data_IF_554693579887
#
_entry.id   IF_554693579887
#
_cell.length_a   1.000
_cell.length_b   1.000
_cell.length_c   1.000
_cell.angle_alpha   90.00
_cell.angle_beta   90.00
_cell.angle_gamma   90.00
#
_symmetry.space_group_name_H-M   'P 1'
#
loop_
_entity.id
_entity.type
_entity.pdbx_description
1 polymer ?
#
# COMPACT_ATOMS: atom_id res chain seq x y z
N UNK A 1 61.95 -3.66 -10.56
CA UNK A 1 60.92 -5.06 -10.86
C UNK A 1 60.23 -4.84 -9.42
N UNK A 2 58.75 -4.43 -9.31
CA UNK A 2 57.96 -4.77 -8.37
C UNK A 2 57.98 -3.16 -7.45
N UNK A 3 56.95 -2.57 -8.04
CA UNK A 3 56.18 -1.91 -7.67
C UNK A 3 54.54 -1.87 -7.50
N UNK A 4 53.85 -2.53 -6.28
CA UNK A 4 52.64 -2.82 -6.13
C UNK A 4 51.49 -1.79 -5.79
N UNK A 5 51.23 -0.92 -6.52
CA UNK A 5 50.40 0.03 -6.08
C UNK A 5 49.20 -0.81 -5.96
N UNK A 6 48.65 -0.34 -4.13
CA UNK A 6 46.99 -0.70 -3.72
C UNK A 6 46.38 0.06 -4.85
N UNK A 7 45.29 -0.41 -5.33
CA UNK A 7 43.98 0.16 -5.58
C UNK A 7 42.88 0.38 -4.80
N UNK A 8 42.49 1.65 -3.75
CA UNK A 8 41.63 1.76 -3.12
C UNK A 8 40.79 2.18 -3.68
N UNK A 9 39.46 1.32 -4.60
CA UNK A 9 38.26 1.35 -4.47
C UNK A 9 37.27 2.31 -4.22
N UNK A 10 37.38 3.63 -4.13
CA UNK A 10 36.38 4.55 -4.20
C UNK A 10 35.22 4.28 -4.58
N UNK A 11 34.49 3.49 -4.13
CA UNK A 11 32.92 3.39 -4.79
C UNK A 11 31.83 4.81 -3.91
N UNK A 12 32.21 5.52 -4.25
CA UNK A 12 31.13 6.97 -4.65
C UNK A 12 30.57 7.13 -5.44
N UNK A 13 29.29 6.75 -5.50
CA UNK A 13 28.09 7.51 -5.73
C UNK A 13 27.76 7.05 -7.47
N UNK A 14 26.92 6.12 -7.93
CA UNK A 14 26.22 5.64 -8.83
C UNK A 14 24.81 6.55 -8.46
N UNK A 15 24.90 7.74 -8.84
CA UNK A 15 23.45 8.61 -9.13
C UNK A 15 22.71 7.94 -10.46
N UNK A 16 21.71 7.20 -10.24
CA UNK A 16 20.58 7.07 -11.06
C UNK A 16 19.75 7.57 -11.12
N UNK A 17 19.65 9.32 -11.09
CA UNK A 17 18.84 9.82 -11.38
C UNK A 17 17.90 9.81 -12.73
N UNK A 18 16.92 9.55 -12.46
CA UNK A 18 15.61 9.28 -14.13
C UNK A 18 15.61 7.93 -14.53
N UNK A 19 14.43 7.11 -13.12
CA UNK A 19 13.52 6.43 -13.45
C UNK A 19 12.18 6.50 -13.00
N UNK A 20 11.35 8.05 -13.57
CA UNK A 20 10.03 8.15 -13.34
C UNK A 20 9.48 7.23 -14.53
N UNK A 21 8.40 6.14 -13.46
CA UNK A 21 7.61 5.55 -14.09
C UNK A 21 6.19 5.70 -13.42
N UNK A 22 6.07 6.70 -14.60
CA UNK A 22 4.50 6.78 -14.33
C UNK A 22 3.65 5.28 -14.77
N UNK A 23 2.57 5.22 -13.84
CA UNK A 23 2.40 3.57 -14.43
C UNK A 23 1.41 3.94 -15.33
N UNK A 24 1.57 3.42 -16.54
CA UNK A 24 0.70 3.64 -17.80
C UNK A 24 -0.34 2.30 -17.49
N UNK A 25 -1.60 3.13 -17.34
CA UNK A 25 -2.48 2.39 -18.39
C UNK A 25 -3.10 3.69 -19.39
N UNK A 26 -3.41 3.07 -20.36
CA UNK A 26 -3.41 3.21 -22.04
C UNK A 26 -5.14 4.44 -21.98
N UNK A 27 -4.87 5.32 -22.46
CA UNK A 27 -5.70 5.66 -23.65
C UNK A 27 -5.09 7.13 -24.47
N UNK A 28 -5.37 6.86 -25.81
CA UNK A 28 -5.07 8.43 -26.62
C UNK A 28 -6.69 8.89 -26.70
N UNK A 29 -6.58 10.32 -26.48
CA UNK A 29 -8.26 11.02 -26.49
C UNK A 29 -7.49 12.51 -25.67
N UNK A 30 -7.60 13.23 -26.82
CA UNK A 30 -8.00 14.53 -26.55
C UNK A 30 -8.27 15.96 -25.54
N UNK A 31 -7.46 16.74 -25.29
CA UNK A 31 -7.05 17.79 -25.05
C UNK A 31 -8.65 18.66 -24.36
N UNK A 32 -8.01 19.34 -23.31
CA UNK A 32 -8.60 20.57 -22.39
C UNK A 32 -9.40 19.86 -21.00
N UNK A 33 -8.51 20.92 -19.75
CA UNK A 33 -8.41 22.02 -19.75
C UNK A 33 -9.29 22.93 -19.04
N UNK A 34 -8.01 22.68 -17.58
CA UNK A 34 -8.88 23.76 -16.24
C UNK A 34 -8.62 23.09 -14.34
N UNK A 35 -7.82 24.18 -13.98
CA UNK A 35 -7.27 24.03 -13.06
C UNK A 35 -8.51 24.32 -12.27
N UNK A 36 -8.78 23.70 -10.76
CA UNK A 36 -9.57 24.29 -10.04
C UNK A 36 -8.90 23.84 -8.51
N UNK A 37 -8.30 25.60 -7.99
CA UNK A 37 -7.89 25.09 -6.32
C UNK A 37 -9.41 25.16 -5.73
N UNK A 38 -9.47 24.34 -4.88
CA UNK A 38 -10.34 24.36 -3.37
C UNK A 38 -10.14 24.31 -2.37
N UNK A 39 -9.33 25.71 -1.83
CA UNK A 39 -9.60 26.12 -0.51
C UNK A 39 -10.89 25.77 0.86
N UNK A 40 -10.81 25.27 1.26
CA UNK A 40 -11.83 24.85 2.51
C UNK A 40 -12.00 24.47 3.79
N UNK A 41 -11.38 24.90 4.54
CA UNK A 41 -11.97 24.78 6.16
C UNK A 41 -13.20 24.23 6.73
N UNK A 42 -13.73 22.86 7.11
CA UNK A 42 -14.72 22.38 7.62
C UNK A 42 -14.37 22.53 9.21
N UNK A 43 -14.40 22.90 9.89
CA UNK A 43 -14.64 22.28 11.51
C UNK A 43 -15.73 22.20 11.86
N UNK A 44 -16.39 20.51 11.66
CA UNK A 44 -17.54 20.41 12.31
C UNK A 44 -18.00 20.41 13.85
N UNK A 45 -18.81 21.37 14.44
CA UNK A 45 -18.98 21.58 15.58
C UNK A 45 -20.13 20.86 16.15
N UNK A 46 -19.86 20.26 17.03
CA UNK A 46 -21.01 18.55 17.93
C UNK A 46 -21.76 19.79 18.64
N UNK A 47 -23.15 19.54 17.99
CA UNK A 47 -24.41 20.00 18.92
C UNK A 47 -25.16 18.88 18.97
N UNK A 48 -25.25 18.65 20.65
CA UNK A 48 -25.89 17.66 21.06
C UNK A 48 -27.61 17.84 21.21
N UNK A 49 -28.20 16.67 20.80
CA UNK A 49 -29.68 16.23 20.75
C UNK A 49 -29.97 14.61 20.76
N UNK A 50 -30.76 14.56 21.13
CA UNK A 50 -31.42 13.14 21.83
C UNK A 50 -31.46 12.15 21.27
N UNK A 51 -31.77 10.58 21.66
CA UNK A 51 -32.11 9.64 21.74
C UNK A 51 -33.78 9.22 20.96
N UNK A 52 -33.59 9.08 19.77
CA UNK A 52 -34.58 7.78 19.37
C UNK A 52 -35.18 7.86 17.89
N UNK A 53 -34.78 7.54 16.77
CA UNK A 53 -34.42 6.80 15.49
C UNK A 53 -33.04 6.93 15.21
N UNK A 54 -32.95 5.53 14.65
CA UNK A 54 -31.54 5.15 13.92
C UNK A 54 -32.33 5.37 12.36
N UNK A 55 -31.48 6.72 12.27
CA UNK A 55 -31.69 7.71 10.72
C UNK A 55 -30.42 7.14 9.91
N UNK A 56 -30.48 5.91 9.36
CA UNK A 56 -29.49 4.97 8.46
C UNK A 56 -28.80 6.43 7.65
N UNK A 57 -27.74 7.14 7.86
CA UNK A 57 -27.18 8.07 7.04
C UNK A 57 -26.42 7.13 5.99
N UNK A 58 -26.97 7.11 4.69
CA UNK A 58 -25.52 6.52 4.17
C UNK A 58 -24.77 6.92 3.93
N UNK A 59 -23.53 6.05 3.69
CA UNK A 59 -21.79 6.45 3.54
C UNK A 59 -22.00 7.16 2.11
N UNK A 60 -22.06 8.16 1.72
CA UNK A 60 -21.61 9.29 0.84
C UNK A 60 -20.39 8.83 -0.08
N UNK A 61 -19.04 8.56 0.32
CA UNK A 61 -18.06 8.12 0.30
C UNK A 61 -17.59 7.21 1.10
N UNK A 62 -17.83 6.00 0.96
CA UNK A 62 -17.28 4.33 1.52
C UNK A 62 -15.37 4.52 1.31
N UNK A 63 -14.83 4.86 0.39
CA UNK A 63 -13.25 5.12 0.28
C UNK A 63 -13.28 5.98 1.55
N UNK A 64 -13.44 7.21 2.04
CA UNK A 64 -13.00 7.82 2.95
C UNK A 64 -13.23 7.36 4.06
N UNK A 65 -14.55 6.59 4.11
CA UNK A 65 -14.78 6.34 5.52
C UNK A 65 -14.14 5.14 5.94
N UNK A 66 -13.75 4.15 5.18
CA UNK A 66 -12.79 2.83 5.86
C UNK A 66 -11.38 3.66 6.30
N UNK A 67 -11.02 4.80 5.71
CA UNK A 67 -9.90 5.38 6.05
C UNK A 67 -9.92 5.80 7.55
N UNK A 68 -11.03 6.86 7.44
CA UNK A 68 -11.13 7.41 8.62
C UNK A 68 -11.76 7.03 9.64
N UNK A 69 -12.37 6.11 9.70
CA UNK A 69 -12.60 4.53 10.49
C UNK A 69 -11.33 3.84 11.41
N UNK A 70 -10.02 4.09 10.66
CA UNK A 70 -9.28 3.09 10.61
C UNK A 70 -7.55 4.37 11.31
N UNK A 71 -8.18 5.38 11.08
CA UNK A 71 -7.16 6.96 11.29
C UNK A 71 -6.37 6.32 12.68
N UNK A 72 -7.10 5.71 13.42
CA UNK A 72 -6.24 5.29 15.00
C UNK A 72 -5.17 4.48 14.71
N UNK A 73 -5.57 3.44 13.54
CA UNK A 73 -4.11 2.29 13.66
C UNK A 73 -3.10 2.98 12.78
N UNK A 74 -3.63 4.20 11.66
CA UNK A 74 -2.71 4.98 11.09
C UNK A 74 -1.61 5.54 11.41
N UNK A 75 -2.06 6.31 12.86
CA UNK A 75 -1.36 7.14 13.71
C UNK A 75 -0.59 6.35 14.66
N UNK A 76 -1.26 5.08 14.95
CA UNK A 76 -0.41 4.09 15.75
C UNK A 76 0.67 3.67 15.28
N UNK A 77 0.38 3.07 13.73
CA UNK A 77 1.45 2.74 12.86
C UNK A 77 2.84 3.46 12.79
N UNK A 78 2.41 4.65 12.61
CA UNK A 78 3.85 5.75 12.29
C UNK A 78 4.47 5.94 13.54
N UNK A 79 4.38 5.50 14.84
CA UNK A 79 5.02 5.72 15.84
C UNK A 79 5.92 4.14 15.98
N UNK A 80 5.32 3.46 15.61
CA UNK A 80 6.04 2.39 16.18
C UNK A 80 7.94 2.29 15.45
N UNK A 81 8.32 1.57 16.59
CA UNK A 81 10.23 1.84 16.35
C UNK A 81 10.96 1.92 15.44
N UNK A 82 10.71 0.80 14.30
CA UNK A 82 11.18 0.55 12.85
C UNK A 82 10.64 2.19 12.02
N UNK A 83 9.55 2.34 12.47
CA UNK A 83 9.84 4.09 11.36
C UNK A 83 9.99 4.79 11.95
N UNK A 84 10.05 5.23 13.24
CA UNK A 84 10.79 6.33 14.20
C UNK A 84 12.66 6.31 13.74
N UNK A 85 13.08 4.71 13.92
CA UNK A 85 14.25 4.71 13.66
C UNK A 85 14.83 5.11 11.99
N UNK A 86 13.64 4.72 10.93
CA UNK A 86 13.70 4.82 9.90
C UNK A 86 13.56 6.25 9.60
N UNK A 87 12.71 6.88 10.29
CA UNK A 87 13.08 8.33 10.23
C UNK A 87 14.11 9.49 10.33
N UNK A 88 14.52 9.11 12.03
CA UNK A 88 15.85 9.16 12.47
C UNK A 88 17.21 8.76 11.67
N UNK A 89 17.03 7.69 10.33
CA UNK A 89 18.24 7.20 10.27
C UNK A 89 19.13 6.44 10.97
N UNK A 90 18.48 6.14 12.53
CA UNK A 90 19.15 5.05 12.75
C UNK A 90 18.98 3.60 12.98
N UNK A 91 17.76 3.10 11.99
CA UNK A 91 17.56 1.74 11.81
C UNK A 91 19.02 1.01 11.44
N UNK A 92 18.72 -0.12 11.63
CA UNK A 92 20.24 -1.04 11.47
C UNK A 92 19.55 -1.75 10.04
N UNK A 93 20.76 -1.79 9.00
CA UNK A 93 20.77 -2.16 8.12
C UNK A 93 20.05 -3.55 7.84
N UNK A 94 20.53 -4.28 8.97
CA UNK A 94 20.21 -5.71 8.99
C UNK A 94 18.44 -6.01 9.17
N UNK A 95 17.59 -5.29 9.75
CA UNK A 95 16.61 -4.75 10.40
C UNK A 95 15.65 -4.67 9.10
N UNK A 96 16.36 -3.50 8.51
CA UNK A 96 15.70 -3.01 6.65
C UNK A 96 16.15 -4.10 5.91
N UNK A 97 16.51 -4.73 5.92
CA UNK A 97 16.88 -6.17 4.93
C UNK A 97 15.85 -7.05 5.23
N UNK A 98 15.88 -6.93 6.75
CA UNK A 98 14.27 -8.19 6.86
C UNK A 98 13.47 -7.99 6.95
N UNK A 99 13.53 -6.55 6.64
CA UNK A 99 11.75 -5.93 6.56
C UNK A 99 11.47 -6.53 5.04
N UNK A 100 12.74 -5.76 4.32
CA UNK A 100 12.38 -5.69 2.86
C UNK A 100 11.99 -7.22 2.11
N UNK A 101 12.98 -8.10 3.17
CA UNK A 101 12.45 -9.91 2.25
C UNK A 101 11.23 -10.18 2.95
N UNK A 102 10.57 -9.76 3.74
CA UNK A 102 9.23 -9.46 4.35
C UNK A 102 8.17 -9.25 3.10
N UNK A 103 8.99 -8.12 2.82
CA UNK A 103 8.05 -7.05 1.67
C UNK A 103 7.77 -7.87 0.28
N UNK A 104 8.78 -8.88 0.20
CA UNK A 104 9.13 -9.56 -1.18
C UNK A 104 7.90 -10.80 -1.13
N UNK A 105 8.51 -11.20 -0.26
CA UNK A 105 7.28 -12.35 0.38
C UNK A 105 5.89 -11.78 0.06
N UNK A 106 5.99 -11.04 0.59
CA UNK A 106 4.16 -10.75 1.14
C UNK A 106 3.94 -10.29 -0.46
N UNK A 107 4.57 -9.16 -1.32
CA UNK A 107 4.33 -9.37 -3.16
C UNK A 107 3.98 -10.16 -3.93
N UNK A 108 5.20 -11.77 -3.68
CA UNK A 108 5.15 -12.77 -4.15
C UNK A 108 3.82 -13.79 -3.54
N UNK A 109 3.51 -13.60 -3.01
CA UNK A 109 1.97 -14.20 -2.26
C UNK A 109 0.97 -13.76 -2.89
N UNK A 110 0.80 -12.76 -2.29
CA UNK A 110 -0.48 -11.70 -3.13
C UNK A 110 -0.50 -11.49 -4.81
N UNK A 111 0.92 -11.77 -5.21
CA UNK A 111 0.74 -11.48 -6.91
C UNK A 111 0.07 -13.18 -7.14
N UNK A 112 0.43 -14.24 -6.75
CA UNK A 112 0.24 -15.74 -7.00
C UNK A 112 -1.30 -15.74 -7.07
N UNK A 113 -1.95 -15.32 -5.97
CA UNK A 113 -3.14 -14.98 -5.66
C UNK A 113 -4.29 -14.32 -6.31
N UNK A 114 -3.47 -13.28 -6.73
CA UNK A 114 -3.95 -12.35 -8.09
C UNK A 114 -3.77 -12.93 -9.09
N UNK A 115 -2.84 -13.90 -9.72
CA UNK A 115 -3.17 -14.45 -10.94
C UNK A 115 -3.90 -15.58 -10.93
N UNK A 116 -4.52 -16.52 -9.45
CA UNK A 116 -4.97 -17.09 -9.75
C UNK A 116 -7.27 -17.11 -9.53
N UNK A 117 -7.08 -15.47 -9.13
CA UNK A 117 -8.33 -14.85 -8.96
C UNK A 117 -8.31 -14.47 -10.41
N UNK A 118 -7.51 -14.08 -11.15
CA UNK A 118 -7.73 -12.95 -12.65
C UNK A 118 -8.14 -14.37 -13.53
N UNK A 119 -7.92 -15.77 -13.54
CA UNK A 119 -8.44 -16.89 -14.33
C UNK A 119 -9.83 -16.88 -14.12
N UNK A 120 -10.37 -16.92 -13.18
CA UNK A 120 -11.85 -16.98 -12.33
C UNK A 120 -12.50 -15.63 -13.64
N UNK A 121 -14.07 -16.01 -13.68
CA UNK A 121 -14.96 -15.18 -14.46
C UNK A 121 -15.80 -14.78 -13.03
N UNK A 122 -14.69 -13.33 -12.98
CA UNK A 122 -15.64 -12.84 -11.55
C UNK A 122 -16.16 -11.69 -12.06
N UNK A 123 -17.67 -11.73 -11.54
CA UNK A 123 -18.94 -11.01 -11.52
C UNK A 123 -19.14 -9.88 -10.42
N UNK A 124 -19.04 -8.74 -10.54
CA UNK A 124 -19.35 -7.81 -11.71
C UNK A 124 -18.25 -7.63 -12.98
N UNK A 125 -18.24 -7.03 -14.01
CA UNK A 125 -17.22 -7.10 -14.89
C UNK A 125 -16.12 -5.99 -14.85
N UNK A 126 -16.70 -5.10 -13.82
CA UNK A 126 -15.66 -4.25 -13.40
C UNK A 126 -14.38 -4.71 -12.19
N UNK A 127 -15.24 -5.36 -11.20
CA UNK A 127 -14.88 -6.00 -10.41
C UNK A 127 -13.39 -7.30 -10.64
N UNK A 128 -14.28 -7.68 -11.89
CA UNK A 128 -13.26 -8.88 -12.85
C UNK A 128 -12.12 -7.83 -13.26
N UNK A 129 -12.40 -6.84 -14.24
CA UNK A 129 -11.12 -5.84 -14.33
C UNK A 129 -10.26 -5.29 -13.80
N UNK A 130 -10.66 -4.88 -12.49
CA UNK A 130 -9.91 -4.26 -11.47
C UNK A 130 -9.00 -5.58 -11.06
N UNK A 131 -9.31 -6.86 -10.64
CA UNK A 131 -8.55 -8.53 -10.39
C UNK A 131 -7.43 -8.11 -10.90
N UNK A 132 -7.44 -8.00 -12.77
CA UNK A 132 -6.96 -8.42 -13.66
C UNK A 132 -6.10 -7.37 -13.49
N UNK A 133 -6.35 -5.86 -13.17
CA UNK A 133 -5.36 -4.93 -13.66
C UNK A 133 -4.59 -5.17 -11.86
N UNK A 134 -4.94 -5.09 -11.34
CA UNK A 134 -4.02 -5.72 -10.09
C UNK A 134 -2.96 -6.70 -9.97
N UNK A 135 -3.55 -7.94 -10.67
CA UNK A 135 -2.37 -8.73 -11.16
C UNK A 135 -1.48 -8.37 -11.78
N UNK A 136 -1.75 -7.46 -13.09
CA UNK A 136 -0.30 -6.98 -13.80
C UNK A 136 0.47 -6.36 -12.99
N UNK A 137 -0.34 -5.08 -12.60
CA UNK A 137 0.46 -4.29 -11.83
C UNK A 137 1.23 -5.12 -10.34
N UNK A 138 0.69 -6.12 -9.90
CA UNK A 138 1.30 -6.75 -8.94
C UNK A 138 2.73 -7.19 -9.83
N UNK A 139 2.58 -8.24 -10.54
CA UNK A 139 3.23 -8.87 -11.43
C UNK A 139 4.48 -8.31 -11.78
N UNK A 140 4.52 -7.26 -12.70
CA UNK A 140 5.51 -6.08 -12.80
C UNK A 140 6.70 -5.69 -12.18
N UNK A 141 5.56 -5.42 -10.37
CA UNK A 141 6.56 -4.96 -9.43
C UNK A 141 7.25 -6.51 -8.86
N UNK A 142 6.74 -7.11 -8.75
CA UNK A 142 7.04 -8.19 -8.45
C UNK A 142 8.20 -8.59 -9.13
N UNK A 143 8.40 -8.75 -10.34
CA UNK A 143 9.50 -8.87 -11.62
C UNK A 143 10.73 -7.84 -11.56
N UNK A 144 9.92 -6.62 -11.40
CA UNK A 144 10.99 -5.27 -10.79
C UNK A 144 11.65 -5.56 -9.61
N UNK A 145 11.18 -5.79 -8.70
CA UNK A 145 12.00 -6.34 -7.01
C UNK A 145 12.68 -7.50 -6.93
N UNK A 146 12.37 -8.68 -8.00
CA UNK A 146 13.31 -9.72 -7.96
C UNK A 146 14.46 -9.04 -9.04
N UNK A 147 14.23 -8.29 -10.01
CA UNK A 147 15.34 -7.87 -10.74
C UNK A 147 16.65 -7.04 -10.17
N UNK A 148 15.67 -6.52 -9.13
CA UNK A 148 16.31 -4.90 -7.97
C UNK A 148 17.33 -5.87 -6.94
N UNK A 149 16.50 -6.90 -6.43
CA UNK A 149 17.80 -7.57 -5.10
C UNK A 149 18.52 -8.88 -5.90
N UNK A 150 18.61 -9.11 -7.42
CA UNK A 150 19.40 -10.08 -8.15
C UNK A 150 18.91 -11.43 -7.47
N UNK A 151 17.40 -11.98 -7.81
CA UNK A 151 17.42 -13.13 -7.55
C UNK A 151 17.02 -14.00 -8.73
N UNK A 152 17.67 -14.73 -9.11
CA UNK A 152 17.73 -16.09 -10.40
C UNK A 152 16.57 -16.22 -10.56
N UNK A 153 15.38 -16.55 -9.54
CA UNK A 153 14.67 -17.39 -9.19
C UNK A 153 13.73 -16.87 -8.02
N UNK A 154 12.30 -17.39 -8.04
CA UNK A 154 11.71 -17.14 -6.25
C UNK A 154 12.34 -17.24 -5.60
N UNK A 155 12.74 -16.52 -4.10
CA UNK A 155 13.81 -16.85 -3.23
C UNK A 155 12.45 -17.28 -2.58
N UNK A 156 13.61 -18.16 -1.23
CA UNK A 156 12.74 -18.87 -0.10
C UNK A 156 12.94 -18.35 1.03
N UNK A 157 11.95 -17.84 0.90
CA UNK A 157 11.94 -16.60 2.60
C UNK A 157 11.04 -17.33 2.88
N UNK A 158 11.45 -17.55 4.44
CA UNK A 158 10.77 -18.11 5.13
C UNK A 158 9.92 -16.95 6.24
N UNK A 159 8.50 -17.04 6.11
CA UNK A 159 7.45 -15.94 6.49
C UNK A 159 8.28 -15.67 8.55
N UNK A 160 7.85 -14.25 8.79
CA UNK A 160 7.87 -14.15 10.20
C UNK A 160 5.80 -14.68 10.68
N UNK A 161 5.76 -15.02 12.19
CA UNK A 161 4.47 -15.13 12.51
C UNK A 161 3.38 -14.00 11.75
N UNK A 162 3.67 -12.90 11.99
CA UNK A 162 2.91 -11.84 11.54
C UNK A 162 2.39 -11.26 10.17
N UNK A 163 3.84 -12.26 9.07
CA UNK A 163 3.47 -12.32 7.68
C UNK A 163 2.49 -12.91 7.44
N UNK A 164 2.25 -14.16 8.43
CA UNK A 164 1.96 -15.38 8.11
C UNK A 164 0.14 -15.29 8.32
N UNK A 165 0.35 -14.47 9.51
CA UNK A 165 -0.96 -13.86 10.12
C UNK A 165 -1.66 -12.81 8.46
N UNK A 166 -1.18 -12.53 8.59
CA UNK A 166 -1.38 -11.25 7.11
C UNK A 166 -1.86 -11.49 5.97
N UNK A 167 -1.09 -12.56 5.74
CA UNK A 167 -1.21 -13.59 4.21
C UNK A 167 -2.71 -14.56 4.54
N UNK A 168 -2.62 -15.24 5.40
CA UNK A 168 -4.01 -15.96 6.04
C UNK A 168 -5.26 -15.10 5.77
N UNK A 169 -5.42 -14.06 6.19
CA UNK A 169 -6.55 -13.59 6.09
C UNK A 169 -6.72 -12.68 4.46
N UNK A 170 -5.53 -13.17 3.47
CA UNK A 170 -6.10 -12.44 2.25
C UNK A 170 -6.02 -13.91 1.70
N UNK A 171 -6.04 -15.22 1.87
CA UNK A 171 -6.09 -16.44 1.52
C UNK A 171 -7.83 -16.44 2.09
N UNK A 172 -8.23 -16.02 2.90
CA UNK A 172 -9.95 -16.18 3.13
C UNK A 172 -10.92 -15.21 2.11
N UNK A 173 -9.97 -14.11 2.18
CA UNK A 173 -10.85 -13.12 1.00
C UNK A 173 -10.51 -13.54 -0.53
N UNK A 174 -9.88 -14.46 -0.48
CA UNK A 174 -10.05 -14.65 -1.75
C UNK A 174 -11.42 -15.24 -2.54
N UNK A 175 -12.06 -15.92 -1.68
CA UNK A 175 -13.79 -16.12 -1.49
C UNK A 175 -14.22 -15.09 -2.10
N UNK A 176 -13.80 -13.99 -1.85
CA UNK A 176 -14.88 -12.78 -2.19
C UNK A 176 -14.23 -11.83 -2.74
N UNK A 177 -14.35 -11.68 -4.06
CA UNK A 177 -13.00 -10.73 -4.76
C UNK A 177 -13.64 -9.09 -4.59
N UNK A 178 -14.53 -8.92 -4.17
CA UNK A 178 -14.85 -7.30 -3.80
C UNK A 178 -14.08 -7.21 -2.39
N UNK A 179 -14.01 -8.04 -1.07
CA UNK A 179 -13.51 -7.75 0.29
C UNK A 179 -12.09 -8.07 -0.22
N UNK A 180 -11.91 -8.86 -1.39
CA UNK A 180 -10.12 -8.91 -1.50
C UNK A 180 -9.65 -7.40 -2.26
N UNK A 181 -10.12 -7.02 -2.65
CA UNK A 181 -10.48 -5.31 -3.55
C UNK A 181 -10.01 -4.66 -2.23
N UNK A 182 -11.13 -5.10 -1.41
CA UNK A 182 -11.16 -3.85 0.10
C UNK A 182 -9.71 -4.24 1.10
N UNK A 183 -9.43 -5.60 0.97
CA UNK A 183 -8.33 -6.06 2.02
C UNK A 183 -7.25 -5.12 1.15
N UNK A 184 -6.55 -4.99 -0.02
CA UNK A 184 -5.61 -4.58 -0.43
C UNK A 184 -5.40 -3.31 -0.24
N UNK A 185 -6.34 -2.19 0.28
CA UNK A 185 -6.20 -0.80 -0.38
C UNK A 185 -6.04 -0.36 0.97
N UNK A 186 -5.74 -1.28 2.46
CA UNK A 186 -4.71 -0.68 3.53
C UNK A 186 -3.22 -0.34 3.07
N UNK A 187 -2.39 -1.43 2.73
CA UNK A 187 -1.20 -1.40 1.68
C UNK A 187 -1.19 0.05 1.17
N UNK A 188 -2.23 0.08 -0.09
CA UNK A 188 -1.79 1.28 -0.93
C UNK A 188 -2.30 2.94 -0.20
N UNK A 189 -2.75 2.46 0.63
CA UNK A 189 -3.57 4.16 1.08
C UNK A 189 -2.49 4.56 2.20
N UNK A 190 -1.90 3.63 3.34
CA UNK A 190 -1.25 3.65 4.64
C UNK A 190 0.70 3.66 3.85
N UNK A 191 1.36 3.33 3.77
CA UNK A 191 2.40 3.26 2.82
C UNK A 191 2.40 4.88 2.14
N UNK A 192 1.41 5.20 1.28
CA UNK A 192 1.49 6.23 0.80
C UNK A 192 1.78 7.44 1.71
N UNK A 193 0.37 7.32 2.76
CA UNK A 193 0.30 8.01 3.75
C UNK A 193 1.40 8.27 4.46
N UNK A 194 2.48 7.07 5.41
CA UNK A 194 3.65 7.00 6.05
C UNK A 194 4.49 7.59 5.50
N UNK A 195 4.97 7.46 4.07
CA UNK A 195 5.94 8.39 3.31
C UNK A 195 5.40 9.61 2.98
N UNK A 196 4.38 10.43 3.32
CA UNK A 196 3.85 11.93 3.39
C UNK A 196 4.54 12.02 4.73
N UNK A 197 3.96 11.11 5.94
CA UNK A 197 3.93 12.03 6.72
C UNK A 197 5.15 11.68 7.97
N UNK A 198 6.41 11.14 6.88
CA UNK A 198 7.60 10.61 8.10
C UNK A 198 8.47 11.52 7.51
N UNK A 199 9.40 12.83 8.64
CA UNK A 199 10.44 13.57 8.63
C UNK A 199 11.35 12.91 7.74
N UNK A 200 11.78 12.14 6.85
CA UNK A 200 13.15 11.72 6.37
C UNK A 200 13.34 12.64 4.98
N UNK A 201 14.63 13.50 5.72
CA UNK A 201 15.00 14.29 5.07
C UNK A 201 16.14 13.57 3.89
N UNK A 202 16.40 14.37 2.82
CA UNK A 202 17.20 13.50 1.26
C UNK A 202 18.36 13.10 1.40
N UNK A 203 18.99 13.43 2.98
CA UNK A 203 20.40 13.26 3.40
C UNK A 203 20.01 11.55 4.34
N UNK A 204 18.98 11.08 4.84
CA UNK A 204 18.86 10.32 5.38
C UNK A 204 18.82 8.51 4.15
N UNK A 205 19.68 7.87 4.83
CA UNK A 205 20.02 6.39 4.14
C UNK A 205 18.70 6.35 3.90
N UNK A 206 17.37 6.06 4.22
CA UNK A 206 15.93 5.91 4.24
C UNK A 206 15.32 6.31 3.62
N UNK A 207 15.74 7.47 2.34
CA UNK A 207 15.50 8.71 1.85
C UNK A 207 14.71 7.97 0.72
N UNK A 208 15.24 7.13 0.01
CA UNK A 208 14.96 6.55 -1.33
C UNK A 208 13.30 5.55 -1.04
N UNK A 209 13.00 5.27 0.04
CA UNK A 209 11.81 4.45 0.54
C UNK A 209 10.59 5.52 0.35
N UNK A 210 10.77 6.66 1.19
CA UNK A 210 9.95 7.68 1.34
C UNK A 210 9.91 8.17 -0.29
N UNK A 211 10.26 8.59 -1.06
CA UNK A 211 10.40 8.91 -2.42
C UNK A 211 9.46 8.03 -3.30
N UNK A 212 9.40 6.64 -2.83
CA UNK A 212 9.04 5.65 -3.60
C UNK A 212 7.95 5.75 -3.62
N UNK A 213 7.58 6.13 -2.34
CA UNK A 213 5.95 5.77 -1.74
C UNK A 213 5.18 6.53 -2.02
N UNK A 214 5.33 8.28 -1.66
CA UNK A 214 4.98 9.43 -1.02
C UNK A 214 3.86 9.58 -2.86
N UNK A 215 4.01 9.44 -4.03
CA UNK A 215 3.25 9.65 -4.93
C UNK A 215 2.22 8.64 -5.27
N UNK A 216 1.68 7.74 -4.71
CA UNK A 216 0.66 6.86 -4.50
C UNK A 216 -0.98 7.68 -4.87
N UNK A 217 -1.66 7.35 -5.73
CA UNK A 217 -2.80 7.62 -6.09
C UNK A 217 -4.04 6.71 -5.74
N UNK A 218 -4.29 5.63 -4.56
CA UNK A 218 -4.93 4.80 -4.39
C UNK A 218 -6.21 4.74 -4.69
N UNK A 219 -6.91 5.93 -4.45
CA UNK A 219 -8.34 6.81 -4.70
C UNK A 219 -8.58 6.80 -6.18
N UNK A 220 -7.55 6.95 -6.88
CA UNK A 220 -8.05 6.61 -8.61
C UNK A 220 -8.82 4.91 -9.37
N UNK A 221 -8.26 4.24 -8.27
CA UNK A 221 -8.41 2.85 -8.70
C UNK A 221 -9.52 2.14 -7.63
N UNK A 222 -9.74 2.27 -6.54
CA UNK A 222 -10.57 1.82 -5.43
C UNK A 222 -11.55 2.77 -5.29
N UNK A 223 -11.73 4.26 -5.53
CA UNK A 223 -12.79 5.12 -5.32
C UNK A 223 -14.47 4.76 -5.77
N UNK A 224 -14.18 4.84 -7.07
CA UNK A 224 -15.22 4.58 -7.68
C UNK A 224 -16.04 2.62 -7.92
N UNK A 225 -14.89 2.05 -7.55
CA UNK A 225 -15.22 0.49 -7.57
C UNK A 225 -15.97 0.12 -6.01
N UNK A 226 -14.87 0.98 -4.73
CA UNK A 226 -16.03 0.39 -3.91
C UNK A 226 -17.49 1.27 -3.54
N UNK A 227 -17.15 2.47 -3.40
CA UNK A 227 -18.49 3.11 -3.50
C UNK A 227 -19.86 2.72 -4.69
N UNK A 228 -19.16 2.30 -5.75
CA UNK A 228 -20.43 1.54 -6.09
C UNK A 228 -20.97 0.01 -5.56
N UNK A 229 -20.03 -0.56 -5.38
CA UNK A 229 -20.29 -2.05 -4.80
C UNK A 229 -20.62 -2.02 -3.37
N UNK A 230 -20.31 -1.35 -2.49
CA UNK A 230 -20.57 -1.30 -1.34
C UNK A 230 -21.69 -0.34 -1.01
N UNK A 231 -23.03 -0.84 -1.15
CA UNK A 231 -23.92 0.10 -1.61
C UNK A 231 -24.92 -0.10 -0.35
N UNK A 232 -24.67 -1.39 0.41
CA UNK A 232 -25.63 -1.04 1.99
C UNK A 232 -24.88 -0.88 3.29
N UNK A 233 -25.52 -0.48 3.79
CA UNK A 233 -24.59 -0.93 5.51
C UNK A 233 -24.20 -1.96 5.64
N UNK A 234 -24.62 -3.36 5.86
CA UNK A 234 -23.93 -4.58 5.91
C UNK A 234 -22.99 -4.70 5.21
N UNK A 235 -22.46 -4.20 3.86
CA UNK A 235 -21.66 -4.48 2.85
C UNK A 235 -20.27 -3.29 3.40
N UNK A 236 -20.59 -2.44 3.64
CA UNK A 236 -20.04 -1.00 4.39
C UNK A 236 -19.38 -1.46 5.54
N UNK A 237 -20.28 -2.23 6.62
CA UNK A 237 -19.79 -2.93 7.93
C UNK A 237 -18.93 -3.77 8.18
N UNK A 238 -18.68 -5.05 6.89
CA UNK A 238 -18.10 -5.62 6.60
C UNK A 238 -16.74 -5.14 6.14
N UNK A 239 -16.69 -4.73 5.29
CA UNK A 239 -15.97 -3.73 4.13
C UNK A 239 -14.69 -3.21 5.61
N UNK A 240 -15.52 -2.22 6.13
CA UNK A 240 -14.91 -1.82 7.43
C UNK A 240 -14.09 -2.66 8.14
N UNK A 241 -14.71 -3.68 8.54
CA UNK A 241 -13.68 -4.89 9.41
C UNK A 241 -12.75 -5.28 8.79
N UNK A 242 -12.72 -5.39 7.05
CA UNK A 242 -11.82 -6.41 6.64
C UNK A 242 -11.14 -5.08 6.80
N UNK A 243 -11.18 -3.75 6.34
CA UNK A 243 -10.02 -2.83 6.25
C UNK A 243 -9.09 -2.78 7.32
N UNK A 244 -10.05 -2.58 8.71
CA UNK A 244 -9.54 -2.86 9.85
C UNK A 244 -8.62 -3.68 10.12
N UNK A 245 -9.05 -5.01 9.93
CA UNK A 245 -8.01 -6.35 10.25
C UNK A 245 -6.67 -5.73 9.11
N UNK A 246 -6.69 -5.50 7.66
CA UNK A 246 -5.95 -5.67 7.45
C UNK A 246 -4.67 -4.72 7.70
N UNK A 247 -5.30 -3.10 8.06
CA UNK A 247 -4.88 -2.24 8.68
C UNK A 247 -3.79 -2.79 9.69
N UNK A 248 -4.47 -3.23 11.16
CA UNK A 248 -4.16 -4.04 12.13
C UNK A 248 -2.73 -4.50 11.08
N UNK A 249 -2.92 -5.90 10.53
CA UNK A 249 -1.74 -6.59 9.84
C UNK A 249 -0.09 -5.52 9.34
N UNK A 250 -1.02 -4.46 8.13
CA UNK A 250 0.17 -3.70 8.04
C UNK A 250 1.05 -2.98 9.71
N UNK A 251 0.17 -2.54 10.37
CA UNK A 251 0.53 -2.47 11.95
C UNK A 251 1.77 -3.07 11.88
N UNK A 252 0.92 -4.17 12.60
CA UNK A 252 2.41 -5.26 13.17
C UNK A 252 3.05 -5.74 12.55
N UNK A 253 3.13 -6.05 10.77
CA UNK A 253 4.25 -5.94 9.87
C UNK A 253 5.51 -4.98 10.45
N UNK A 254 5.01 -3.77 10.32
CA UNK A 254 5.98 -2.64 10.63
C UNK A 254 6.53 -2.71 12.16
N UNK A 255 5.97 -3.07 12.83
CA UNK A 255 5.80 -3.24 14.46
C UNK A 255 7.00 -3.94 15.12
N UNK A 256 7.15 -5.03 14.62
CA UNK A 256 7.71 -6.96 14.17
C UNK A 256 9.06 -6.75 13.65
N UNK A 257 8.98 -5.42 12.51
CA UNK A 257 10.53 -5.30 11.73
C UNK A 257 11.62 -4.67 12.40
#
# INVERSE_FOLDING_TARGET
>A
MGDSVYDIVSMRGLLMSTLWIEWPMVVVGLWYGQAYVMDNEHRYTLSSFPKNSLEIIPVDDVYEYLWESSFDIASETLKVDFLQQMQSGSLQAERYISFTMQDINYILKVTKMLEEMSKDQIQPDDLGDFIKARYLSYKEYTDFMLKRFSFKSEPNIEPTPEMLNYLSVYNELMKDPLYFAVGLLPCARLWTWLAKNLETPSNNAYYTWKKENMDGHPEKHYKDLLNKHLDTLEKVEKANATFRIQMQNEHDFFCSS
#
